data_IF_873822448651
#
_entry.id   IF_873822448651
#
_cell.length_a   1.000
_cell.length_b   1.000
_cell.length_c   1.000
_cell.angle_alpha   90.00
_cell.angle_beta   90.00
_cell.angle_gamma   90.00
#
_symmetry.space_group_name_H-M   'P 1'
#
loop_
_entity.id
_entity.type
_entity.pdbx_description
1 polymer ?
#
# COMPACT_ATOMS: atom_id res chain seq x y z
N UNK A 1 -8.90 -24.47 11.92
CA UNK A 1 -8.61 -23.43 11.44
C UNK A 1 -8.29 -22.72 11.42
N UNK A 2 -8.32 -23.07 10.76
CA UNK A 2 -7.96 -22.01 10.61
C UNK A 2 -7.76 -21.15 10.62
N UNK A 3 -7.32 -20.87 10.53
CA UNK A 3 -6.97 -20.04 11.06
C UNK A 3 -6.90 -18.71 9.67
N UNK A 4 -6.95 -18.12 9.95
CA UNK A 4 -7.24 -17.30 8.77
C UNK A 4 -6.43 -16.35 9.39
N UNK A 5 -5.12 -15.93 8.06
CA UNK A 5 -4.26 -15.42 8.42
C UNK A 5 -3.81 -14.13 8.30
N UNK A 6 -3.86 -12.81 8.55
CA UNK A 6 -3.87 -11.78 8.34
C UNK A 6 -2.98 -11.40 7.22
N UNK A 7 -3.66 -10.97 6.52
CA UNK A 7 -3.00 -10.28 5.18
C UNK A 7 -1.87 -9.26 5.32
N UNK A 8 -0.76 -9.38 4.61
CA UNK A 8 0.01 -7.97 4.65
C UNK A 8 -0.50 -6.65 3.62
N UNK A 9 -0.65 -6.19 3.73
CA UNK A 9 -1.00 -5.09 2.81
C UNK A 9 0.05 -3.75 2.61
N UNK A 10 0.31 -3.92 1.23
CA UNK A 10 1.23 -2.07 0.86
C UNK A 10 -0.29 -1.28 -0.02
N UNK A 11 -0.01 -0.18 0.35
CA UNK A 11 -1.07 0.65 -0.23
C UNK A 11 0.61 1.89 -0.80
N UNK A 12 0.16 2.09 -2.33
CA UNK A 12 1.02 3.23 -3.10
C UNK A 12 -0.12 4.00 -3.46
N UNK A 13 0.10 4.99 -2.67
CA UNK A 13 -0.78 6.62 -2.78
C UNK A 13 -0.96 6.79 -1.52
N UNK A 14 -1.13 7.83 -1.25
CA UNK A 14 -1.14 8.68 0.01
C UNK A 14 -2.34 10.16 -0.30
N UNK A 15 -3.24 10.13 -1.04
CA UNK A 15 -4.11 11.05 -1.17
C UNK A 15 -5.82 10.50 -0.66
N UNK A 16 -6.45 11.07 -0.87
CA UNK A 16 -8.19 10.83 -0.34
C UNK A 16 -8.48 9.49 -0.66
N UNK A 17 -8.50 8.74 -1.45
CA UNK A 17 -8.82 7.75 -1.31
C UNK A 17 -7.81 6.42 -0.71
N UNK A 18 -6.46 6.87 -0.98
CA UNK A 18 -5.72 5.87 0.07
C UNK A 18 -5.52 6.24 1.11
N UNK A 19 -5.89 7.15 2.01
CA UNK A 19 -6.55 7.40 3.23
C UNK A 19 -7.97 6.56 3.92
N UNK A 20 -8.77 7.30 2.70
CA UNK A 20 -10.03 6.10 2.89
C UNK A 20 -9.59 4.88 3.34
N UNK A 21 -9.03 4.03 2.29
CA UNK A 21 -8.89 2.78 2.37
C UNK A 21 -8.10 2.02 3.24
N UNK A 22 -7.22 2.84 3.53
CA UNK A 22 -6.04 2.48 4.73
C UNK A 22 -6.88 2.27 6.28
N UNK A 23 -7.52 3.35 6.27
CA UNK A 23 -8.07 3.31 7.54
C UNK A 23 -9.36 2.56 7.41
N UNK A 24 -9.95 2.10 6.16
CA UNK A 24 -11.35 1.06 6.34
C UNK A 24 -10.69 -0.45 6.75
N UNK A 25 -9.44 -0.56 5.72
CA UNK A 25 -8.39 -2.14 6.16
C UNK A 25 -8.46 -1.52 7.60
N UNK A 26 -7.73 -1.25 8.16
CA UNK A 26 -7.23 -1.17 9.46
C UNK A 26 -8.28 -1.80 10.61
N UNK A 27 -9.35 -1.14 10.36
CA UNK A 27 -10.84 -1.12 11.01
C UNK A 27 -10.72 -2.53 10.49
N UNK A 28 -10.44 -3.36 9.31
CA UNK A 28 -11.10 -4.40 9.08
C UNK A 28 -9.91 -5.74 9.58
N UNK A 29 -9.33 -5.17 10.45
CA UNK A 29 -8.27 -6.22 10.89
C UNK A 29 -7.13 -6.73 9.92
N UNK A 30 -6.94 -5.92 8.55
CA UNK A 30 -6.01 -6.11 7.81
C UNK A 30 -4.49 -5.24 8.14
N UNK A 31 -3.03 -5.57 8.35
CA UNK A 31 -1.90 -5.53 8.49
C UNK A 31 -1.29 -4.58 7.35
N UNK A 32 -1.35 -3.28 7.48
CA UNK A 32 -0.50 -2.57 6.42
C UNK A 32 0.42 -2.44 7.01
N UNK A 33 1.83 -2.80 6.46
CA UNK A 33 3.01 -2.88 6.62
C UNK A 33 3.85 -1.59 5.62
N UNK A 34 3.34 -1.10 4.84
CA UNK A 34 3.74 -0.01 4.42
C UNK A 34 2.78 0.69 3.43
N UNK A 35 3.34 2.30 3.38
CA UNK A 35 2.89 3.12 2.63
C UNK A 35 3.59 3.91 1.75
N UNK A 36 3.68 3.48 0.27
CA UNK A 36 4.48 4.58 -0.67
C UNK A 36 3.45 5.65 -0.71
N UNK A 37 4.37 7.22 -0.96
CA UNK A 37 3.88 8.20 -1.49
C UNK A 37 4.45 9.01 -2.25
N UNK A 38 4.62 9.28 -3.10
CA UNK A 38 5.52 10.67 -3.69
C UNK A 38 5.59 11.70 -2.86
N UNK A 39 5.36 12.09 -1.91
CA UNK A 39 5.43 13.47 -1.13
C UNK A 39 5.43 12.50 -0.08
N UNK A 40 6.65 12.83 0.66
CA UNK A 40 7.38 12.11 1.99
C UNK A 40 6.46 12.12 3.04
N UNK A 41 6.00 14.12 3.49
CA UNK A 41 4.71 14.01 4.04
C UNK A 41 3.78 13.77 4.43
N UNK A 42 3.49 13.27 3.15
CA UNK A 42 2.06 12.88 3.57
C UNK A 42 1.58 11.01 3.51
N UNK A 43 2.87 10.43 3.09
CA UNK A 43 2.77 9.64 2.98
C UNK A 43 3.01 9.03 4.96
N UNK A 44 3.86 9.74 5.68
CA UNK A 44 4.44 9.51 6.56
C UNK A 44 3.22 9.91 7.38
N UNK A 45 2.25 11.08 7.37
CA UNK A 45 1.01 11.34 7.91
C UNK A 45 0.22 10.15 7.64
N UNK A 46 -0.14 9.46 6.34
CA UNK A 46 -0.79 8.43 6.46
C UNK A 46 -0.46 7.14 7.23
N UNK A 47 0.63 6.76 7.14
CA UNK A 47 1.16 5.94 7.65
C UNK A 47 1.24 6.19 9.45
N UNK A 48 1.16 6.82 9.69
CA UNK A 48 1.14 7.17 11.27
C UNK A 48 -0.05 7.15 11.91
N UNK A 49 -1.44 7.27 11.11
CA UNK A 49 -2.56 7.17 11.26
C UNK A 49 -2.76 5.61 11.43
N UNK A 50 -2.44 4.87 10.82
CA UNK A 50 -2.64 3.15 10.51
C UNK A 50 -1.29 2.65 11.02
N UNK A 51 -0.55 3.42 11.55
CA UNK A 51 0.71 2.66 12.07
C UNK A 51 1.34 1.53 11.45
N UNK A 52 1.84 2.35 10.37
CA UNK A 52 2.86 1.65 9.40
C UNK A 52 4.29 2.49 9.41
N UNK A 53 4.67 1.56 8.29
CA UNK A 53 6.14 2.30 7.71
C UNK A 53 5.63 2.91 6.57
N UNK A 54 6.68 3.64 5.96
CA UNK A 54 6.16 4.31 4.77
C UNK A 54 7.52 4.85 4.04
N UNK A 55 7.72 5.01 2.64
CA UNK A 55 8.52 5.32 2.36
C UNK A 55 8.22 6.18 0.98
N UNK A 56 8.80 7.13 0.34
CA UNK A 56 9.07 7.90 -1.13
C UNK A 56 9.44 7.44 -1.68
N UNK A 57 10.04 6.26 -1.47
CA UNK A 57 11.30 5.95 -2.42
C UNK A 57 10.73 4.71 -3.18
N UNK A 58 10.47 3.97 -4.76
CA UNK A 58 10.17 3.34 -4.78
C UNK A 58 11.31 2.33 -4.99
N UNK A 59 12.37 2.27 -5.11
CA UNK A 59 13.57 0.92 -4.71
C UNK A 59 13.30 1.07 -3.19
N UNK A 60 12.62 1.16 -2.19
CA UNK A 60 12.30 0.95 -1.21
C UNK A 60 11.18 0.29 -0.82
N UNK A 61 10.17 -0.33 -2.01
CA UNK A 61 9.06 -0.49 -1.89
C UNK A 61 9.27 -1.87 -1.34
N UNK A 62 7.81 -2.08 -0.10
CA UNK A 62 8.28 -3.68 0.54
C UNK A 62 7.88 -4.82 -0.60
N UNK A 63 8.45 -5.73 -0.85
CA UNK A 63 8.18 -6.74 -1.59
C UNK A 63 7.32 -7.72 -1.21
N UNK A 64 7.23 -8.30 0.56
CA UNK A 64 6.42 -8.98 1.44
C UNK A 64 4.64 -8.67 1.30
N UNK A 65 4.74 -7.91 0.71
CA UNK A 65 2.62 -7.62 1.26
C UNK A 65 2.08 -8.43 -0.14
N UNK A 66 1.32 -8.81 0.64
CA UNK A 66 0.11 -10.14 0.05
C UNK A 66 -1.06 -9.45 -0.99
N UNK A 67 -1.40 -8.16 -0.82
CA UNK A 67 -2.09 -7.28 -1.78
C UNK A 67 -1.35 -6.18 -1.63
N UNK A 68 -1.33 -5.37 -2.87
CA UNK A 68 -0.93 -4.10 -3.37
C UNK A 68 -2.18 -3.19 -3.65
N UNK A 69 -2.31 -2.59 -3.27
CA UNK A 69 -3.12 -1.08 -3.33
C UNK A 69 -2.99 -0.52 -3.77
N UNK A 70 -3.37 -0.08 -5.57
CA UNK A 70 -2.43 1.19 -6.13
C UNK A 70 -3.61 2.26 -6.58
N UNK A 71 -3.37 3.47 -5.45
CA UNK A 71 -4.21 4.41 -6.18
C UNK A 71 -3.77 6.05 -6.36
N UNK A 72 -2.40 5.13 -7.54
CA UNK A 72 -1.74 6.20 -8.12
C UNK A 72 -2.94 6.53 -9.95
N UNK A 73 -2.50 7.35 -10.03
CA UNK A 73 -2.65 7.80 -11.74
C UNK A 73 -1.80 8.45 -12.50
N UNK A 74 -2.16 8.10 -13.59
CA UNK A 74 -0.80 8.08 -14.87
C UNK A 74 0.61 7.42 -14.98
N UNK A 75 1.42 8.21 -15.27
CA UNK A 75 2.88 7.46 -15.77
C UNK A 75 3.53 6.77 -14.84
N UNK A 76 3.30 6.90 -13.63
CA UNK A 76 4.03 6.62 -12.90
C UNK A 76 3.69 5.06 -12.13
N UNK A 77 2.33 4.86 -12.49
CA UNK A 77 1.67 3.20 -12.72
C UNK A 77 2.88 2.22 -13.20
N UNK A 78 2.97 2.40 -14.32
CA UNK A 78 3.59 1.62 -15.17
C UNK A 78 5.07 1.11 -14.52
N UNK A 79 5.85 2.02 -14.26
CA UNK A 79 6.96 1.94 -13.25
C UNK A 79 6.76 1.21 -11.79
N UNK A 80 5.93 0.86 -11.15
CA UNK A 80 4.98 0.70 -9.87
C UNK A 80 4.61 -0.77 -10.39
N UNK A 81 4.01 -0.69 -11.42
CA UNK A 81 3.50 -2.25 -11.73
C UNK A 81 4.94 -3.39 -12.30
N UNK A 82 5.69 -2.58 -12.58
CA UNK A 82 6.70 -3.54 -13.12
C UNK A 82 7.56 -3.99 -11.85
N UNK A 83 7.47 -2.61 -10.80
CA UNK A 83 8.30 -3.48 -10.04
C UNK A 83 8.09 -4.34 -8.71
N UNK A 84 6.26 -4.40 -8.61
CA UNK A 84 5.84 -5.73 -7.87
C UNK A 84 5.36 -6.39 -8.37
N UNK A 85 5.59 -6.63 -9.78
CA UNK A 85 5.04 -7.92 -10.83
C UNK A 85 6.19 -9.22 -10.40
N UNK A 86 5.22 -9.77 -9.27
CA UNK A 86 6.20 -10.83 -8.25
C UNK A 86 5.13 -12.18 -8.37
N UNK A 87 4.16 -12.09 -9.41
CA UNK A 87 3.90 -13.58 -9.54
C UNK A 87 2.40 -13.66 -9.02
N UNK A 88 2.71 -14.31 -7.41
CA UNK A 88 1.92 -14.52 -6.58
C UNK A 88 1.00 -13.50 -6.00
N UNK A 89 1.58 -12.29 -6.27
CA UNK A 89 0.55 -10.98 -5.20
C UNK A 89 -0.80 -10.78 -6.16
N UNK A 90 -1.48 -10.10 -5.57
CA UNK A 90 -2.38 -9.51 -5.90
C UNK A 90 -2.08 -8.11 -6.09
N UNK A 91 -3.05 -7.17 -6.94
CA UNK A 91 -3.02 -6.16 -7.60
C UNK A 91 -4.08 -5.27 -7.57
N UNK A 92 -4.26 -4.55 -6.72
CA UNK A 92 -5.88 -3.78 -6.69
C UNK A 92 -6.02 -2.67 -6.94
N UNK A 93 -6.25 -2.07 -8.37
CA UNK A 93 -5.94 -0.60 -8.47
C UNK A 93 -7.41 0.38 -8.09
N UNK A 94 -7.54 1.17 -7.32
CA UNK A 94 -7.93 1.83 -6.88
C UNK A 94 -8.44 3.48 -7.46
N UNK A 95 -8.26 4.48 -8.64
CA UNK A 95 -8.66 5.16 -8.69
C UNK A 95 -9.68 6.21 -8.91
#
# INVERSE_FOLDING_TARGET
>A
MFESEIKKIVIIGAGNVATNLAQALTKAGFDIIQIYGRTNHLAKALADKVKSSYTSNLSDLNMEGDIYFVSVVDSALKDILKKINVGDKLIVHTS
#
